data_IF_245217685059
#
_entry.id   IF_245217685059
#
_cell.length_a   1.000
_cell.length_b   1.000
_cell.length_c   1.000
_cell.angle_alpha   90.00
_cell.angle_beta   90.00
_cell.angle_gamma   90.00
#
_symmetry.space_group_name_H-M   'P 1'
#
loop_
_entity.id
_entity.type
_entity.pdbx_description
1 polymer ?
#
# COMPACT_ATOMS: atom_id res chain seq x y z
N UNK A 1 -2.53 1.82 4.37
CA UNK A 1 -2.25 2.79 3.53
C UNK A 1 -3.10 3.31 3.12
N UNK A 2 -4.42 2.55 2.87
CA UNK A 2 -5.93 3.68 2.80
C UNK A 2 -6.55 4.46 3.53
N UNK A 3 -5.88 4.02 4.85
CA UNK A 3 -6.24 4.68 6.00
C UNK A 3 -6.01 5.65 6.86
N UNK A 4 -5.98 6.49 7.85
CA UNK A 4 -5.49 7.46 8.47
C UNK A 4 -4.95 8.63 7.67
N UNK A 5 -3.97 9.07 7.87
CA UNK A 5 -3.74 10.53 7.23
C UNK A 5 -2.33 11.03 6.61
N UNK A 6 -2.05 9.41 6.10
CA UNK A 6 -0.71 9.33 5.16
C UNK A 6 -1.75 8.65 3.27
N UNK A 7 -1.05 9.78 2.67
CA UNK A 7 -1.34 9.37 1.43
C UNK A 7 -0.22 8.69 0.59
N UNK A 8 -0.35 7.12 1.06
CA UNK A 8 0.40 6.29 0.29
C UNK A 8 0.68 6.33 -1.35
N UNK A 9 -0.44 6.29 -1.63
CA UNK A 9 -0.50 6.81 -3.61
C UNK A 9 0.29 7.93 -4.07
N UNK A 10 0.32 8.72 -3.35
CA UNK A 10 1.19 9.98 -3.58
C UNK A 10 2.50 9.43 -3.37
N UNK A 11 2.71 8.73 -2.33
CA UNK A 11 4.73 7.96 -1.82
C UNK A 11 5.06 7.09 -3.34
N UNK A 12 4.07 6.56 -3.26
CA UNK A 12 4.21 5.42 -4.29
C UNK A 12 4.95 5.80 -5.64
N UNK A 13 3.89 7.18 -6.25
CA UNK A 13 3.87 7.83 -7.77
C UNK A 13 5.24 8.37 -7.02
N UNK A 14 5.68 9.41 -6.15
CA UNK A 14 7.13 10.15 -6.04
C UNK A 14 7.84 8.98 -6.04
N UNK A 15 8.38 7.81 -5.51
CA UNK A 15 9.34 6.86 -5.35
C UNK A 15 9.49 6.48 -6.89
N UNK A 16 8.00 5.57 -7.90
CA UNK A 16 8.60 5.73 -8.82
C UNK A 16 8.84 6.67 -10.19
N UNK A 17 8.56 7.91 -9.64
CA UNK A 17 9.26 8.82 -10.56
C UNK A 17 10.81 9.42 -10.12
N UNK A 18 11.16 8.68 -8.84
CA UNK A 18 12.54 8.90 -8.53
C UNK A 18 13.59 8.09 -9.15
N UNK A 19 12.59 6.73 -9.51
CA UNK A 19 13.37 5.61 -10.18
C UNK A 19 13.32 4.71 -9.50
N UNK A 20 13.15 4.59 -8.05
CA UNK A 20 13.36 3.63 -7.13
C UNK A 20 13.21 2.57 -7.30
N UNK A 21 13.61 0.99 -7.46
CA UNK A 21 13.74 0.13 -7.91
C UNK A 21 13.81 -1.18 -6.91
N UNK A 22 13.63 -0.54 -5.57
CA UNK A 22 13.90 -1.81 -4.85
C UNK A 22 12.30 -2.36 -4.19
N UNK A 23 12.47 -3.07 -2.75
CA UNK A 23 10.87 -3.85 -2.54
C UNK A 23 10.50 -2.45 -1.13
N UNK A 24 9.27 -2.42 -1.42
CA UNK A 24 8.45 -1.49 -0.63
C UNK A 24 7.84 -2.68 0.51
N UNK A 25 8.17 -2.94 1.40
CA UNK A 25 7.62 -3.87 2.39
C UNK A 25 5.84 -3.43 3.06
N UNK A 26 5.18 -4.44 2.89
CA UNK A 26 3.51 -4.58 3.60
C UNK A 26 3.51 -5.22 5.05
N UNK A 27 4.38 -4.13 5.79
CA UNK A 27 4.29 -4.05 7.48
C UNK A 27 3.26 -3.79 8.46
N UNK A 28 2.00 -3.32 7.30
CA UNK A 28 0.66 -2.89 7.94
C UNK A 28 -0.18 -4.20 8.37
N UNK A 29 -0.55 -4.43 9.78
CA UNK A 29 -1.76 -5.19 10.21
C UNK A 29 -2.79 -5.29 9.52
N UNK A 30 -3.24 -6.33 9.59
CA UNK A 30 -5.13 -6.33 9.23
C UNK A 30 -5.85 -5.17 9.75
N UNK A 31 -6.60 -4.87 9.76
CA UNK A 31 -7.60 -4.22 10.33
C UNK A 31 -9.05 -5.41 10.78
N UNK A 32 -8.73 -6.53 9.55
CA UNK A 32 -10.23 -7.08 9.79
C UNK A 32 -9.64 -8.73 9.82
N UNK A 33 -10.11 -9.49 10.46
CA UNK A 33 -9.59 -11.18 10.54
C UNK A 33 -10.14 -11.84 9.71
N UNK A 34 -9.18 -12.87 9.68
CA UNK A 34 -9.38 -13.96 8.53
C UNK A 34 -9.38 -13.37 6.68
N UNK A 35 -9.29 -14.77 5.91
CA UNK A 35 -8.52 -14.78 4.87
C UNK A 35 -9.24 -12.85 4.12
N UNK A 36 -10.19 -12.40 4.07
CA UNK A 36 -11.04 -11.21 3.66
C UNK A 36 -10.08 -9.90 4.39
N UNK A 37 -9.60 -10.25 5.60
CA UNK A 37 -8.80 -9.24 5.86
C UNK A 37 -7.61 -9.26 5.09
N UNK A 38 -6.50 -10.52 4.96
CA UNK A 38 -5.30 -10.05 4.30
C UNK A 38 -5.69 -10.21 2.59
N UNK A 39 -6.99 -10.41 2.22
CA UNK A 39 -7.52 -9.56 1.03
C UNK A 39 -7.45 -8.38 0.62
N UNK A 40 -7.90 -7.49 1.79
CA UNK A 40 -8.14 -6.12 1.93
C UNK A 40 -6.77 -5.41 1.80
N UNK A 41 -6.12 -5.75 2.89
CA UNK A 41 -4.64 -5.31 3.00
C UNK A 41 -4.13 -5.53 1.59
N UNK A 42 -4.25 -6.87 0.89
CA UNK A 42 -3.17 -6.80 -0.60
C UNK A 42 -3.83 -5.63 -1.49
N UNK A 43 -5.24 -5.75 -1.50
CA UNK A 43 -5.90 -5.06 -2.17
C UNK A 43 -5.70 -3.17 -1.87
N UNK A 44 -5.47 -2.94 -1.08
CA UNK A 44 -4.76 -1.62 -0.44
C UNK A 44 -3.72 -1.32 -0.91
N UNK A 45 -2.55 -1.97 -1.03
CA UNK A 45 -1.19 -1.59 -1.44
C UNK A 45 -1.05 -1.53 -2.53
N UNK A 46 -2.33 -2.71 -3.85
CA UNK A 46 -2.15 -2.39 -4.97
C UNK A 46 -2.49 -1.23 -5.48
N UNK A 47 -4.19 -0.52 -4.91
CA UNK A 47 -5.02 0.76 -5.17
C UNK A 47 -4.06 1.73 -4.69
N UNK A 48 -2.72 1.42 -4.03
CA UNK A 48 -1.91 2.71 -4.09
C UNK A 48 -1.20 2.38 -5.26
N UNK A 49 -0.66 1.67 -5.51
CA UNK A 49 0.06 1.77 -6.68
C UNK A 49 -0.38 1.87 -8.30
N UNK A 50 -1.78 2.17 -8.56
CA UNK A 50 -2.37 1.83 -9.47
C UNK A 50 -2.50 3.46 -9.95
N UNK A 51 -1.39 4.44 -10.43
CA UNK A 51 -1.15 5.59 -10.50
C UNK A 51 -0.68 6.07 -11.81
#
# INVERSE_FOLDING_TARGET
>A
PTTGEINYRNIFKHLYNKGYKGIIGMEHGKSKPGKEGEKALIEAYCTCDDF
#
